data_IF_769508890721
#
_entry.id   IF_769508890721
#
_cell.length_a   1.000
_cell.length_b   1.000
_cell.length_c   1.000
_cell.angle_alpha   90.00
_cell.angle_beta   90.00
_cell.angle_gamma   90.00
#
_symmetry.space_group_name_H-M   'P 1'
#
loop_
_entity.id
_entity.type
_entity.pdbx_description
1 polymer ?
#
# COMPACT_ATOMS: atom_id res chain seq x y z
N UNK A 1 0.11 5.88 -17.93
CA UNK A 1 1.05 5.86 -16.67
C UNK A 1 0.37 6.79 -15.38
N UNK A 2 -0.24 5.53 -14.48
CA UNK A 2 -0.86 5.79 -13.61
C UNK A 2 -0.16 6.07 -12.52
N UNK A 3 -0.33 7.42 -12.02
CA UNK A 3 0.67 7.57 -11.04
C UNK A 3 0.25 7.27 -9.50
N UNK A 4 0.45 6.18 -8.83
CA UNK A 4 0.07 5.98 -7.57
C UNK A 4 0.39 6.78 -6.14
N UNK A 5 -0.56 7.71 -5.55
CA UNK A 5 0.15 8.31 -4.79
C UNK A 5 -0.67 8.06 -3.43
N UNK A 6 0.31 8.37 -1.82
CA UNK A 6 -0.53 8.18 -0.66
C UNK A 6 -0.96 9.65 -0.14
N UNK A 7 -1.56 10.13 0.30
CA UNK A 7 -1.92 11.41 0.92
C UNK A 7 -1.71 11.03 2.58
N UNK A 8 -1.37 11.79 3.41
CA UNK A 8 -1.14 11.64 4.64
C UNK A 8 -0.52 12.52 5.26
N UNK A 9 -0.92 13.06 6.14
CA UNK A 9 -0.32 13.89 7.78
C UNK A 9 0.82 13.23 8.53
N UNK A 10 1.20 12.87 8.18
CA UNK A 10 2.80 12.71 9.13
C UNK A 10 3.19 13.00 9.82
N UNK A 11 3.39 13.03 11.44
CA UNK A 11 4.30 14.01 12.25
C UNK A 11 5.46 14.08 12.13
N UNK A 12 6.48 15.00 11.73
CA UNK A 12 7.41 15.75 11.85
C UNK A 12 8.07 15.26 13.47
N UNK A 13 8.82 13.82 13.33
CA UNK A 13 9.20 13.63 14.48
C UNK A 13 10.12 12.62 13.72
N UNK A 14 11.54 12.85 13.84
CA UNK A 14 13.06 12.21 13.74
C UNK A 14 13.05 10.66 13.30
N UNK A 15 12.35 9.76 14.18
CA UNK A 15 11.75 9.12 13.98
C UNK A 15 11.26 8.13 12.96
N UNK A 16 9.78 9.10 12.47
CA UNK A 16 9.20 9.16 11.60
C UNK A 16 9.73 9.45 10.66
N UNK A 17 10.24 10.19 10.14
CA UNK A 17 11.03 10.85 9.19
C UNK A 17 11.89 10.07 8.65
N UNK A 18 12.48 9.15 9.81
CA UNK A 18 13.71 8.26 9.08
C UNK A 18 13.25 6.74 8.36
N UNK A 19 12.18 6.68 9.11
CA UNK A 19 11.16 5.34 9.06
C UNK A 19 10.93 5.51 7.23
N UNK A 20 10.22 6.61 6.62
CA UNK A 20 9.59 7.21 5.84
C UNK A 20 10.46 7.16 4.68
N UNK A 21 12.04 7.11 4.92
CA UNK A 21 13.16 6.58 4.04
C UNK A 21 13.41 5.22 4.08
N UNK A 22 13.00 4.84 4.49
CA UNK A 22 13.73 3.15 4.23
C UNK A 22 12.36 2.19 3.14
N UNK A 23 12.63 1.43 2.65
CA UNK A 23 11.93 0.53 1.66
C UNK A 23 11.25 -0.79 2.42
N UNK A 24 10.25 -0.60 1.98
CA UNK A 24 9.05 -2.23 2.44
C UNK A 24 8.61 -1.93 3.72
N UNK A 25 8.30 -0.78 4.02
CA UNK A 25 7.73 -0.16 5.32
C UNK A 25 6.80 -1.07 5.58
N UNK A 26 6.29 -1.82 6.94
CA UNK A 26 5.84 -2.24 7.39
C UNK A 26 4.63 -1.83 7.63
N UNK A 27 3.24 -2.06 6.84
CA UNK A 27 1.80 -1.00 6.94
C UNK A 27 0.40 -2.40 6.70
N UNK A 28 -0.59 -1.69 7.06
CA UNK A 28 -2.23 -2.44 7.20
C UNK A 28 -2.64 -1.77 5.22
N UNK A 29 -2.88 -2.48 4.83
CA UNK A 29 -3.56 -2.02 3.47
C UNK A 29 -4.52 -2.43 3.32
N UNK A 30 -5.83 -1.83 3.55
CA UNK A 30 -7.25 -1.21 3.01
C UNK A 30 -7.47 -0.99 2.23
N UNK A 31 -8.75 -2.20 0.97
CA UNK A 31 -8.65 -1.16 -0.19
C UNK A 31 -9.95 -2.16 -0.31
N UNK A 32 -11.06 -0.66 -0.65
CA UNK A 32 -12.25 -0.90 -0.54
C UNK A 32 -13.24 0.09 -1.73
N UNK A 33 -14.04 1.09 -1.52
CA UNK A 33 -14.31 2.04 -1.96
C UNK A 33 -13.61 3.17 -2.01
N UNK A 34 -12.25 2.82 -0.75
CA UNK A 34 -11.17 4.02 -0.43
C UNK A 34 -10.33 2.57 -0.43
N UNK A 35 -8.81 3.20 -0.90
CA UNK A 35 -7.65 2.41 -0.44
C UNK A 35 -6.93 3.44 0.78
N UNK A 36 -6.94 2.29 1.90
CA UNK A 36 -6.20 3.59 3.39
C UNK A 36 -5.09 2.46 3.50
N UNK A 37 -3.70 3.27 4.06
CA UNK A 37 -2.80 2.79 4.63
C UNK A 37 -2.53 2.77 5.82
N UNK A 38 -2.32 1.76 6.90
CA UNK A 38 -2.21 2.26 7.70
C UNK A 38 -0.40 1.90 7.93
N UNK A 39 0.70 2.95 8.62
CA UNK A 39 1.83 2.22 8.90
C UNK A 39 1.91 1.86 10.83
N UNK A 40 2.20 0.75 10.89
CA UNK A 40 2.45 0.06 12.16
C UNK A 40 3.77 0.67 12.91
N UNK A 41 4.25 1.87 13.45
CA UNK A 41 5.32 2.50 13.86
C UNK A 41 5.53 2.47 15.06
N UNK A 42 6.23 1.47 16.18
CA UNK A 42 6.00 1.95 17.49
C UNK A 42 4.61 1.45 17.85
N UNK A 43 4.08 2.37 18.81
CA UNK A 43 2.88 2.48 19.74
C UNK A 43 2.19 3.45 18.64
N UNK A 44 2.43 3.82 17.38
CA UNK A 44 1.33 4.83 16.88
C UNK A 44 1.12 4.04 15.38
N UNK A 45 0.06 4.70 15.36
CA UNK A 45 -0.59 4.13 13.82
C UNK A 45 -0.75 5.49 13.01
N UNK A 46 -0.03 5.73 11.84
CA UNK A 46 0.11 6.76 11.07
C UNK A 46 -1.11 6.44 9.76
N UNK A 47 -1.59 7.11 9.35
CA UNK A 47 -2.84 7.15 8.39
C UNK A 47 -2.31 7.72 7.29
N UNK A 48 -2.52 6.62 6.14
CA UNK A 48 -2.74 7.86 4.83
C UNK A 48 -4.01 6.99 3.88
N UNK A 49 -4.07 8.50 2.92
CA UNK A 49 -5.52 7.39 1.90
C UNK A 49 -4.68 7.58 0.65
N UNK A 50 -4.92 6.35 -0.29
CA UNK A 50 -3.91 5.91 -1.71
C UNK A 50 -5.23 6.42 -2.44
N UNK A 51 -4.46 7.15 -3.51
CA UNK A 51 -5.19 7.75 -4.61
C UNK A 51 -4.48 7.28 -5.73
N UNK A 52 -5.22 7.07 -7.60
CA UNK A 52 -4.89 6.08 -8.76
C UNK A 52 -4.98 5.40 -8.54
N UNK A 53 -5.73 4.69 -7.43
CA UNK A 53 -5.76 3.12 -7.61
C UNK A 53 -7.43 2.95 -8.13
N UNK A 54 -7.48 1.48 -8.62
CA UNK A 54 -8.57 0.82 -9.61
C UNK A 54 -8.72 -0.29 -9.00
N UNK A 55 -9.82 -0.40 -7.90
CA UNK A 55 -10.57 -1.61 -7.47
C UNK A 55 -10.64 -2.85 -8.51
N UNK A 56 -10.76 -2.53 -9.69
CA UNK A 56 -10.50 -4.16 -10.76
C UNK A 56 -9.47 -4.62 -10.60
N UNK A 57 -8.24 -3.71 -10.52
CA UNK A 57 -6.74 -3.95 -11.05
C UNK A 57 -5.92 -4.71 -9.62
N UNK A 58 -6.21 -4.47 -8.68
CA UNK A 58 -6.11 -5.10 -7.25
C UNK A 58 -6.50 -6.51 -6.85
N UNK A 59 -8.16 -6.36 -7.31
CA UNK A 59 -9.03 -7.63 -7.22
C UNK A 59 -8.51 -8.61 -8.31
N UNK A 60 -7.64 -8.12 -9.10
CA UNK A 60 -6.91 -9.10 -10.02
C UNK A 60 -5.76 -9.41 -9.66
N UNK A 61 -4.92 -8.84 -8.68
CA UNK A 61 -3.81 -9.01 -7.71
C UNK A 61 -3.34 -9.67 -6.74
N UNK A 62 -4.45 -9.57 -6.03
CA UNK A 62 -4.68 -10.45 -4.65
C UNK A 62 -6.34 -10.73 -4.79
N UNK A 63 -6.51 -12.07 -3.92
CA UNK A 63 -8.00 -12.70 -3.46
C UNK A 63 -8.28 -11.94 -2.67
N UNK A 64 -9.97 -11.81 -2.91
CA UNK A 64 -10.36 -10.57 -1.80
C UNK A 64 -10.98 -11.05 -0.71
N UNK A 65 -10.42 -10.56 0.70
CA UNK A 65 -11.10 -10.96 1.85
C UNK A 65 -12.48 -10.91 2.08
N UNK A 66 -13.04 -11.35 2.68
CA UNK A 66 -14.25 -12.23 2.57
C UNK A 66 -15.49 -10.82 3.22
N UNK A 67 -16.19 -10.24 2.28
CA UNK A 67 -17.04 -9.27 2.62
C UNK A 67 -17.19 -8.50 3.51
N UNK A 68 -17.20 -6.78 3.34
CA UNK A 68 -17.60 -5.82 3.78
C UNK A 68 -17.60 -4.47 3.10
N UNK A 69 -17.11 -3.11 4.03
CA UNK A 69 -17.10 -2.15 3.15
C UNK A 69 -15.58 -2.02 2.50
N UNK A 70 -14.67 -2.91 3.06
CA UNK A 70 -13.53 -3.20 2.46
C UNK A 70 -13.53 -4.57 1.64
N UNK A 71 -13.18 -4.85 0.74
CA UNK A 71 -12.58 -5.81 -0.30
C UNK A 71 -11.39 -6.31 -0.22
N UNK A 72 -10.24 -6.12 0.17
CA UNK A 72 -8.83 -6.00 0.56
C UNK A 72 -8.76 -5.26 2.41
N UNK A 73 -8.09 -6.16 3.12
CA UNK A 73 -7.59 -5.93 4.45
C UNK A 73 -6.35 -6.86 4.60
N UNK A 74 -4.97 -6.77 4.71
CA UNK A 74 -4.06 -7.40 4.57
C UNK A 74 -2.95 -6.74 5.57
N UNK A 75 -2.30 -7.54 6.02
CA UNK A 75 -1.04 -6.63 6.28
C UNK A 75 0.02 -6.53 5.10
N UNK A 76 0.83 -5.53 4.84
CA UNK A 76 1.37 -5.12 3.42
C UNK A 76 2.90 -5.03 4.12
N UNK A 77 3.75 -3.92 2.75
CA UNK A 77 4.79 -3.34 2.58
C UNK A 77 4.86 -2.59 1.89
N UNK A 78 5.20 -1.04 2.30
CA UNK A 78 5.04 0.11 1.17
C UNK A 78 6.03 0.90 1.13
N UNK A 79 6.92 1.37 -0.15
CA UNK A 79 7.69 1.80 0.09
C UNK A 79 7.27 3.34 -1.05
N UNK A 80 7.81 4.76 -0.21
CA UNK A 80 6.90 5.81 -0.51
C UNK A 80 7.97 6.78 -0.82
N UNK A 81 7.83 7.81 -1.98
CA UNK A 81 8.79 9.24 -1.68
C UNK A 81 7.98 10.23 -1.40
N UNK A 82 8.52 10.80 -0.69
CA UNK A 82 8.19 12.55 -0.17
C UNK A 82 8.11 13.69 -1.83
N UNK A 83 6.82 13.61 -1.79
CA UNK A 83 6.89 14.66 -3.53
C UNK A 83 6.79 16.09 -2.80
N UNK A 84 5.81 16.36 -1.60
CA UNK A 84 5.69 17.91 -1.17
C UNK A 84 4.98 17.59 0.51
N UNK A 85 4.28 18.54 1.11
CA UNK A 85 3.41 18.36 2.32
C UNK A 85 2.75 17.53 2.17
N UNK A 86 2.51 16.60 2.87
CA UNK A 86 1.55 15.35 2.88
C UNK A 86 1.42 14.45 1.55
N UNK A 87 2.19 14.61 0.61
CA UNK A 87 1.70 14.10 -0.41
C UNK A 87 3.42 12.99 -0.84
N UNK A 88 2.73 11.87 -0.83
CA UNK A 88 3.82 10.98 -1.04
C UNK A 88 3.57 9.79 -2.64
N UNK A 89 4.43 9.90 -3.61
CA UNK A 89 4.65 8.68 -4.62
C UNK A 89 4.87 7.42 -3.96
N UNK A 90 3.76 6.68 -4.33
CA UNK A 90 3.82 4.96 -3.91
C UNK A 90 4.81 4.16 -4.31
N UNK A 91 6.18 4.10 -4.60
CA UNK A 91 7.07 3.33 -5.59
C UNK A 91 7.01 1.67 -5.93
N UNK A 92 6.25 0.93 -4.31
CA UNK A 92 6.06 -0.38 -4.21
C UNK A 92 4.94 -0.58 -3.27
N UNK A 93 4.41 -1.09 -2.66
CA UNK A 93 3.48 -1.99 -2.77
C UNK A 93 3.08 -3.51 -2.65
N UNK A 94 3.59 -3.86 -1.43
CA UNK A 94 3.10 -5.53 -1.43
C UNK A 94 1.93 -6.11 -0.44
N UNK A 95 0.83 -6.67 -0.80
CA UNK A 95 0.15 -7.35 0.24
C UNK A 95 0.09 -8.84 0.90
N UNK A 96 -0.32 -9.08 1.91
CA UNK A 96 0.31 -10.56 2.26
C UNK A 96 -1.07 -11.01 2.11
N UNK A 97 -1.00 -12.52 1.49
CA UNK A 97 -1.94 -13.64 1.14
C UNK A 97 -1.42 -14.60 1.75
N UNK A 98 -2.28 -15.33 2.49
CA UNK A 98 -2.35 -16.70 3.65
C UNK A 98 -2.04 -17.52 2.48
N UNK A 99 -2.01 -17.55 1.11
CA UNK A 99 -1.92 -18.85 0.11
C UNK A 99 -0.57 -18.18 -0.36
N UNK A 100 -0.18 -17.27 -0.71
CA UNK A 100 0.75 -17.09 -1.96
C UNK A 100 1.40 -15.91 -1.13
N UNK A 101 1.30 -15.42 -0.06
CA UNK A 101 2.51 -15.12 0.56
C UNK A 101 2.48 -13.54 -0.04
N UNK A 102 3.62 -13.16 -0.29
CA UNK A 102 3.65 -11.91 -0.71
C UNK A 102 3.53 -11.52 -2.18
N UNK A 103 2.21 -10.88 -2.05
CA UNK A 103 1.92 -10.35 -3.46
C UNK A 103 2.27 -8.82 -4.11
N UNK A 104 3.04 -9.31 -4.84
CA UNK A 104 2.97 -7.23 -5.50
C UNK A 104 1.61 -6.98 -6.18
N UNK A 105 2.07 -5.78 -5.63
CA UNK A 105 0.89 -4.79 -6.15
C UNK A 105 1.18 -3.64 -7.10
N UNK A 106 1.89 -3.17 -6.34
CA UNK A 106 2.70 -1.77 -7.50
C UNK A 106 4.45 -2.33 -7.17
N UNK A 107 5.07 -2.03 -8.66
CA UNK A 107 6.71 -2.02 -8.88
C UNK A 107 6.60 -1.02 -9.31
N UNK A 108 7.71 -0.05 -8.70
CA UNK A 108 7.94 0.78 -9.63
C UNK A 108 7.09 2.53 -9.66
N UNK A 109 6.43 2.36 -9.22
CA UNK A 109 5.36 2.89 -9.26
C UNK A 109 4.17 2.88 -10.20
N UNK A 110 4.22 1.71 -10.84
CA UNK A 110 2.65 0.99 -11.79
C UNK A 110 2.18 -0.04 -11.41
N UNK A 111 1.10 -0.60 -11.69
CA UNK A 111 0.77 -2.06 -11.42
C UNK A 111 1.54 -3.11 -11.56
N UNK A 112 1.81 -3.83 -10.80
CA UNK A 112 2.15 -5.17 -11.03
C UNK A 112 1.37 -6.38 -12.10
N UNK A 113 2.37 -6.56 -13.12
CA UNK A 113 1.63 -7.15 -13.74
C UNK A 113 1.02 -9.07 -13.16
N UNK A 114 0.14 -8.51 -13.76
CA UNK A 114 -0.58 -10.36 -13.21
C UNK A 114 0.21 -11.41 -13.23
N UNK A 115 0.95 -12.38 -12.36
CA UNK A 115 1.90 -13.22 -12.64
C UNK A 115 0.96 -14.39 -13.58
N UNK A 116 1.39 -14.58 -14.75
CA UNK A 116 0.98 -16.03 -15.61
C UNK A 116 0.96 -16.92 -14.68
N UNK A 117 0.05 -17.23 -14.24
CA UNK A 117 0.22 -18.88 -13.50
C UNK A 117 0.57 -19.78 -14.34
N UNK A 118 1.71 -20.55 -14.38
CA UNK A 118 2.29 -21.51 -15.03
C UNK A 118 1.39 -23.05 -14.32
N UNK A 119 0.09 -23.43 -14.78
CA UNK A 119 -0.49 -24.87 -14.50
C UNK A 119 0.39 -25.84 -13.91
#
# INVERSE_FOLDING_TARGET
MIIMKLIAEFPDYLDVQEMLKKDNIPCFCKVGRKAEIILDYGRKNLYGELFGWNETDVCSLCPAGAGGEYVYYNQAMITINKISNNEYDVISLKMFDGYTGWCDIIINGEYATIPEYKE
#
